data_IF_478496487499
#
_entry.id   IF_478496487499
#
_cell.length_a   1.000
_cell.length_b   1.000
_cell.length_c   1.000
_cell.angle_alpha   90.00
_cell.angle_beta   90.00
_cell.angle_gamma   90.00
#
_symmetry.space_group_name_H-M   'P 1'
#
loop_
_entity.id
_entity.type
_entity.pdbx_description
1 polymer ?
#
# COMPACT_ATOMS: atom_id res chain seq x y z
N UNK A 1 9.32 2.72 -15.42
CA UNK A 1 9.78 4.16 -14.84
C UNK A 1 8.39 4.96 -14.26
N UNK A 2 8.78 4.82 -12.47
CA UNK A 2 7.75 5.50 -11.98
C UNK A 2 8.02 6.98 -11.69
N UNK A 3 7.21 7.70 -12.43
CA UNK A 3 7.34 9.47 -11.46
C UNK A 3 6.21 10.16 -10.64
N UNK A 4 6.64 10.69 -9.90
CA UNK A 4 5.64 11.18 -9.12
C UNK A 4 5.69 12.38 -9.27
N UNK A 5 4.05 12.74 -9.22
CA UNK A 5 3.79 14.63 -9.22
C UNK A 5 3.06 14.77 -7.95
N UNK A 6 3.64 16.41 -7.37
CA UNK A 6 2.96 16.45 -6.32
C UNK A 6 2.38 17.68 -6.76
N UNK A 7 0.85 17.88 -6.50
CA UNK A 7 -0.13 19.01 -7.20
C UNK A 7 -0.21 19.42 -5.64
N UNK A 8 -0.89 20.45 -5.70
CA UNK A 8 -1.45 21.41 -4.75
C UNK A 8 -2.84 21.22 -4.23
N UNK A 9 -2.90 21.42 -3.30
CA UNK A 9 -5.03 21.57 -2.84
C UNK A 9 -5.52 20.06 -2.05
N UNK A 10 -4.58 19.44 -2.10
CA UNK A 10 -4.67 18.03 -1.64
C UNK A 10 -4.45 17.86 -0.10
N UNK A 11 -5.55 17.41 0.84
CA UNK A 11 -5.37 17.79 2.52
C UNK A 11 -4.31 16.56 2.64
N UNK A 12 -3.63 17.22 3.90
CA UNK A 12 -2.33 16.65 4.39
C UNK A 12 -2.65 14.81 4.33
N UNK A 13 -3.67 14.41 4.45
CA UNK A 13 -3.89 13.06 4.76
C UNK A 13 -3.79 12.17 3.76
N UNK A 14 -4.55 12.71 2.89
CA UNK A 14 -4.83 12.07 1.50
C UNK A 14 -3.92 12.38 0.49
N UNK A 15 -2.41 13.39 0.97
CA UNK A 15 -1.07 13.63 0.08
C UNK A 15 -0.16 12.44 0.98
N UNK A 16 -0.65 11.88 2.46
CA UNK A 16 -0.14 11.26 2.92
C UNK A 16 -0.05 9.73 2.42
N UNK A 17 -1.37 9.41 2.24
CA UNK A 17 -1.79 8.14 1.96
C UNK A 17 -0.85 7.70 0.58
N UNK A 18 -0.90 8.83 -0.42
CA UNK A 18 -1.08 8.65 -1.99
C UNK A 18 0.69 8.29 -1.94
N UNK A 19 1.62 9.30 -1.09
CA UNK A 19 2.68 9.07 -0.58
C UNK A 19 3.44 7.58 -0.55
N UNK A 20 2.29 7.36 0.87
CA UNK A 20 2.73 5.69 1.29
C UNK A 20 2.77 4.90 0.02
N UNK A 21 1.57 4.76 -0.98
CA UNK A 21 1.52 3.69 -1.94
C UNK A 21 2.49 3.81 -2.68
N UNK A 22 2.97 5.17 -3.43
CA UNK A 22 3.90 5.33 -4.36
C UNK A 22 5.28 5.06 -3.79
N UNK A 23 5.80 5.11 -2.55
CA UNK A 23 7.11 4.68 -1.76
C UNK A 23 6.99 3.01 -1.36
N UNK A 24 5.91 2.37 -1.49
CA UNK A 24 5.87 1.01 -1.90
C UNK A 24 5.98 0.42 -3.47
N UNK A 25 5.53 1.48 -4.33
CA UNK A 25 6.37 0.77 -5.94
C UNK A 25 7.90 1.17 -5.70
N UNK A 26 8.25 2.21 -5.22
CA UNK A 26 9.95 3.01 -5.03
C UNK A 26 10.75 1.54 -4.01
N UNK A 27 9.81 1.22 -3.43
CA UNK A 27 10.56 0.31 -2.52
C UNK A 27 10.74 -1.10 -3.39
N UNK A 28 9.85 -1.56 -3.84
CA UNK A 28 9.40 -2.71 -5.04
C UNK A 28 10.67 -2.89 -5.98
N UNK A 29 10.69 -1.45 -6.51
CA UNK A 29 11.57 -1.69 -7.58
C UNK A 29 13.32 -1.27 -6.99
N UNK A 30 13.66 -0.79 -5.81
CA UNK A 30 14.84 -0.90 -5.26
C UNK A 30 15.31 -2.21 -4.56
N UNK A 31 14.31 -3.66 -4.17
CA UNK A 31 14.16 -4.57 -3.93
C UNK A 31 14.62 -5.74 -4.72
N UNK A 32 15.89 -6.24 -4.67
CA UNK A 32 15.72 -6.98 -5.64
C UNK A 32 15.49 -8.44 -5.29
N UNK A 33 15.21 -8.79 -3.92
CA UNK A 33 14.37 -10.07 -3.34
C UNK A 33 13.08 -10.09 -3.42
N UNK A 34 12.62 -8.83 -3.89
CA UNK A 34 10.78 -8.76 -4.63
C UNK A 34 10.98 -9.43 -5.42
N UNK A 35 9.91 -10.39 -5.71
CA UNK A 35 9.62 -11.36 -6.38
C UNK A 35 8.15 -10.43 -7.34
N UNK A 36 7.45 -9.68 -6.60
CA UNK A 36 6.16 -9.49 -6.94
C UNK A 36 6.31 -8.31 -8.58
N UNK A 37 5.81 -9.11 -9.32
CA UNK A 37 5.47 -8.91 -10.74
C UNK A 37 4.02 -8.28 -11.10
N UNK A 38 2.91 -9.07 -10.72
CA UNK A 38 1.63 -8.96 -11.11
C UNK A 38 1.10 -7.42 -10.41
N UNK A 39 0.18 -6.95 -11.96
CA UNK A 39 -0.25 -5.75 -11.29
C UNK A 39 -1.10 -5.65 -10.05
N UNK A 40 -1.80 -6.58 -9.97
CA UNK A 40 -2.57 -7.22 -8.84
C UNK A 40 -2.15 -7.54 -7.33
N UNK A 41 -0.78 -7.62 -7.33
CA UNK A 41 -0.26 -8.22 -6.08
C UNK A 41 0.65 -6.99 -5.92
N UNK A 42 1.28 -6.03 -6.65
CA UNK A 42 2.17 -4.94 -6.78
C UNK A 42 1.09 -3.86 -5.44
N UNK A 43 0.10 -3.52 -6.70
CA UNK A 43 -1.07 -2.47 -6.27
C UNK A 43 -1.09 -3.31 -4.74
N UNK A 44 -2.03 -4.07 -4.36
CA UNK A 44 -2.49 -4.74 -3.56
C UNK A 44 -1.23 -4.44 -2.21
N UNK A 45 -0.10 -4.61 -2.51
CA UNK A 45 0.89 -4.75 -1.58
C UNK A 45 0.85 -2.89 -1.16
N UNK A 46 1.13 -1.72 -2.11
CA UNK A 46 0.88 -0.21 -1.94
C UNK A 46 -0.32 0.12 -1.18
N UNK A 47 -0.79 -0.40 -1.72
CA UNK A 47 -2.55 -0.28 -1.10
C UNK A 47 -2.22 -0.69 0.88
N UNK A 48 -1.34 -1.60 0.66
CA UNK A 48 -1.51 -1.97 2.37
C UNK A 48 -0.64 -0.97 3.18
N UNK A 49 0.46 -0.88 2.24
CA UNK A 49 1.47 0.09 2.79
C UNK A 49 0.95 1.66 3.11
N UNK A 50 -0.12 2.02 2.19
CA UNK A 50 -1.54 3.36 2.36
C UNK A 50 -1.74 2.85 3.66
N UNK A 51 -2.39 1.86 3.58
CA UNK A 51 -3.27 1.32 4.95
C UNK A 51 -2.47 1.69 5.93
N UNK A 52 -1.31 1.05 6.29
CA UNK A 52 -0.80 1.60 7.28
C UNK A 52 -0.04 2.87 8.00
N UNK A 53 -0.37 3.69 6.84
CA UNK A 53 0.24 5.11 7.06
C UNK A 53 -1.04 5.72 7.80
N UNK A 54 -2.35 4.97 6.88
CA UNK A 54 -3.52 5.57 7.44
C UNK A 54 -3.62 5.20 8.61
N UNK A 55 -3.35 4.26 9.51
CA UNK A 55 -4.01 4.06 10.46
C UNK A 55 -3.12 4.48 11.49
N UNK A 56 -1.44 4.55 11.65
CA UNK A 56 -0.87 5.58 12.27
C UNK A 56 -0.86 6.75 12.14
N UNK A 57 -1.67 7.50 11.02
CA UNK A 57 -2.14 8.90 11.28
C UNK A 57 -2.98 9.55 12.08
N UNK A 58 -4.34 8.46 11.92
CA UNK A 58 -5.58 8.88 12.60
C UNK A 58 -6.55 9.82 12.08
N UNK A 59 -7.65 9.86 12.66
CA UNK A 59 -8.83 10.88 13.00
C UNK A 59 -9.68 10.48 11.84
N UNK A 60 -10.93 11.47 11.60
CA UNK A 60 -11.90 11.13 11.03
C UNK A 60 -11.56 10.95 9.38
N UNK A 61 -10.46 11.74 8.80
CA UNK A 61 -10.33 11.25 7.47
C UNK A 61 -9.37 10.13 7.10
N UNK A 62 -8.66 9.88 8.00
CA UNK A 62 -8.00 8.67 7.72
C UNK A 62 -9.20 7.75 7.78
N UNK A 63 -9.83 7.19 8.71
CA UNK A 63 -10.62 6.00 8.55
C UNK A 63 -11.46 6.22 7.26
N UNK A 64 -11.88 7.55 7.00
CA UNK A 64 -12.83 7.70 5.59
C UNK A 64 -11.99 6.89 4.20
N UNK A 65 -10.56 7.19 4.31
CA UNK A 65 -9.78 7.04 3.32
C UNK A 65 -9.64 5.58 3.54
N UNK A 66 -9.10 4.49 5.15
CA UNK A 66 -9.38 2.96 4.93
C UNK A 66 -10.69 2.65 5.04
N UNK A 67 -11.71 3.29 4.96
CA UNK A 67 -13.11 2.65 4.63
C UNK A 67 -13.37 2.29 2.69
N UNK A 68 -12.89 3.39 2.25
CA UNK A 68 -12.64 3.42 1.08
C UNK A 68 -11.62 2.68 0.01
N UNK A 69 -10.25 2.52 0.71
CA UNK A 69 -9.69 0.83 0.13
C UNK A 69 -10.38 -0.45 0.93
N UNK A 70 -10.70 -0.79 1.72
CA UNK A 70 -11.49 -2.11 1.95
C UNK A 70 -12.70 -1.99 1.12
N UNK A 71 -13.40 -0.86 0.59
CA UNK A 71 -14.64 -0.82 0.04
C UNK A 71 -14.48 -1.14 -1.38
N UNK A 72 -13.22 -0.78 -1.61
CA UNK A 72 -13.09 -0.46 -3.40
C UNK A 72 -12.94 -2.00 -4.72
N UNK A 73 -14.32 -1.26 -4.83
CA UNK A 73 -14.58 -2.39 -6.07
C UNK A 73 -13.71 -2.56 -7.10
N UNK A 74 -12.86 -2.20 -7.82
CA UNK A 74 -12.02 -2.39 -8.39
C UNK A 74 -11.19 -3.79 -8.26
N UNK A 75 -11.01 -4.40 -8.77
CA UNK A 75 -10.11 -6.08 -9.21
C UNK A 75 -8.73 -5.97 -9.30
N UNK A 76 -8.36 -4.74 -9.05
CA UNK A 76 -6.75 -4.82 -9.04
C UNK A 76 -6.66 -4.51 -7.84
N UNK A 77 -7.16 -3.04 -7.87
CA UNK A 77 -6.69 -2.13 -6.58
C UNK A 77 -7.34 -2.45 -5.05
N UNK A 78 -8.68 -2.85 -4.97
CA UNK A 78 -9.50 -3.11 -4.20
C UNK A 78 -9.28 -4.75 -3.68
N UNK A 79 -9.59 -5.51 -4.74
CA UNK A 79 -9.19 -6.86 -4.43
C UNK A 79 -7.48 -7.09 -4.38
N UNK A 80 -6.85 -6.54 -4.62
CA UNK A 80 -5.57 -6.36 -4.40
C UNK A 80 -5.02 -6.16 -2.95
N UNK A 81 -5.73 -4.99 -2.81
CA UNK A 81 -5.58 -4.56 -1.03
C UNK A 81 -6.16 -5.83 0.05
N UNK A 82 -7.60 -5.96 -0.27
CA UNK A 82 -7.91 -7.07 0.82
C UNK A 82 -7.43 -8.50 0.54
N UNK A 83 -6.82 -8.40 -0.67
CA UNK A 83 -6.21 -10.00 -0.60
C UNK A 83 -4.58 -9.24 0.19
N UNK A 84 -3.93 -8.60 -0.25
CA UNK A 84 -2.78 -8.47 0.99
C UNK A 84 -2.99 -7.98 2.31
N UNK A 85 -3.77 -7.75 2.61
CA UNK A 85 -4.53 -7.61 4.09
C UNK A 85 -4.46 -8.97 4.47
N UNK A 86 -5.33 -9.64 4.18
CA UNK A 86 -5.17 -11.80 4.82
C UNK A 86 -4.37 -12.30 4.35
N UNK A 87 -3.55 -11.74 3.59
CA UNK A 87 -1.69 -12.60 3.37
C UNK A 87 -0.98 -12.23 4.78
N UNK A 88 -1.15 -10.76 4.59
CA UNK A 88 -0.27 -10.18 5.43
C UNK A 88 -0.67 -10.47 7.08
N UNK A 89 -1.85 -11.42 7.44
CA UNK A 89 -2.58 -12.01 8.49
C UNK A 89 -1.83 -11.25 10.36
N UNK A 90 -2.50 -10.46 10.03
CA UNK A 90 -2.03 -8.90 10.81
C UNK A 90 -0.74 -8.73 11.45
N UNK A 91 0.29 -9.37 11.00
CA UNK A 91 1.90 -9.21 10.95
C UNK A 91 2.05 -7.67 11.19
N UNK A 92 2.94 -6.94 11.75
CA UNK A 92 3.38 -5.72 11.63
C UNK A 92 4.38 -5.39 10.98
N UNK A 93 3.91 -3.75 10.16
CA UNK A 93 4.40 -3.58 9.00
C UNK A 93 6.31 -4.56 8.56
N UNK A 94 7.10 -4.22 9.75
CA UNK A 94 8.32 -4.47 9.66
C UNK A 94 8.72 -6.27 9.35
N UNK A 95 7.70 -6.74 9.68
CA UNK A 95 7.68 -8.72 9.41
C UNK A 95 7.33 -8.82 7.95
N UNK A 96 6.12 -8.25 7.49
CA UNK A 96 5.52 -8.10 5.89
C UNK A 96 7.09 -7.50 5.36
N UNK A 97 7.65 -6.53 5.21
CA UNK A 97 8.71 -6.00 4.69
C UNK A 97 9.86 -7.05 4.84
N UNK A 98 10.02 -7.81 5.72
CA UNK A 98 11.24 -8.59 6.03
C UNK A 98 10.69 -9.71 4.92
N UNK A 99 9.17 -9.98 5.00
CA UNK A 99 9.26 -11.58 4.18
C UNK A 99 9.21 -11.35 3.03
N UNK A 100 8.70 -9.96 2.33
CA UNK A 100 8.61 -9.83 0.78
C UNK A 100 10.10 -9.62 0.33
N UNK A 101 11.09 -8.44 0.80
CA UNK A 101 12.34 -9.03 0.61
C UNK A 101 13.07 -10.01 0.75
N UNK A 102 12.59 -11.27 1.17
CA UNK A 102 13.20 -12.99 1.70
C UNK A 102 12.82 -13.56 0.69
N UNK A 103 11.81 -13.06 0.10
CA UNK A 103 10.30 -14.44 -0.49
C UNK A 103 9.75 -14.04 -1.54
N UNK A 104 9.96 -12.99 -1.64
CA UNK A 104 9.12 -12.02 -2.61
C UNK A 104 7.69 -12.28 -2.97
N UNK A 105 6.87 -12.65 -1.79
CA UNK A 105 5.73 -12.45 -1.42
C UNK A 105 5.07 -12.27 -0.13
N UNK A 106 3.84 -11.51 0.44
CA UNK A 106 3.02 -11.31 1.57
C UNK A 106 2.45 -12.53 2.17
#
# INVERSE_FOLDING_TARGET
MTRLLVVSGMPATQFGQVLAHEMGHAWLALCPGAGIRGAREEEGLCELVASWWLRHRGGRLARYYLDRLSSNPDPVYGDGYREAERRASARPPHEVVRLVSTTGRI
#
